data_IF_766194113627
#
_entry.id   IF_766194113627
#
_cell.length_a   1.000
_cell.length_b   1.000
_cell.length_c   1.000
_cell.angle_alpha   90.00
_cell.angle_beta   90.00
_cell.angle_gamma   90.00
#
_symmetry.space_group_name_H-M   'P 1'
#
loop_
_entity.id
_entity.type
_entity.pdbx_description
1 polymer ?
#
# COMPACT_ATOMS: atom_id res chain seq x y z
N UNK A 1 -0.41 -1.95 -0.22
CA UNK A 1 -0.60 -0.64 -0.40
C UNK A 1 -1.84 0.08 -1.06
N UNK A 2 -2.33 0.82 -0.64
CA UNK A 2 -3.42 1.06 -1.05
C UNK A 2 -3.95 2.24 -1.89
N UNK A 3 -4.99 2.14 -3.00
CA UNK A 3 -4.91 2.91 -3.99
C UNK A 3 -6.17 3.62 -4.46
N UNK A 4 -6.14 5.13 -3.99
CA UNK A 4 -8.00 5.64 -4.63
C UNK A 4 -7.75 5.87 -5.98
N UNK A 5 -8.58 5.32 -6.77
CA UNK A 5 -9.02 5.49 -8.09
C UNK A 5 -9.80 6.47 -8.71
N UNK A 6 -10.28 7.35 -9.26
CA UNK A 6 -11.40 8.56 -9.66
C UNK A 6 -11.67 8.03 -11.09
N UNK A 7 -12.63 7.28 -11.52
CA UNK A 7 -12.99 7.49 -13.03
C UNK A 7 -14.36 7.16 -12.90
N UNK A 8 -15.22 7.86 -13.76
CA UNK A 8 -16.22 7.93 -14.39
C UNK A 8 -17.13 6.67 -15.44
N UNK A 9 -15.89 6.51 -15.87
CA UNK A 9 -16.49 5.15 -16.93
C UNK A 9 -17.11 3.60 -15.75
N UNK A 10 -17.72 3.84 -15.81
CA UNK A 10 -18.18 2.45 -14.97
C UNK A 10 -17.36 0.90 -15.56
N UNK A 11 -17.71 0.37 -17.00
CA UNK A 11 -16.31 -0.60 -17.45
C UNK A 11 -15.22 -0.44 -17.39
N UNK A 12 -14.41 0.84 -17.20
CA UNK A 12 -13.25 1.09 -16.92
C UNK A 12 -12.51 0.74 -15.73
N UNK A 13 -13.85 1.35 -14.72
CA UNK A 13 -13.98 1.29 -13.00
C UNK A 13 -13.56 -0.23 -12.61
N UNK A 14 -14.63 -0.71 -13.17
CA UNK A 14 -14.81 -1.92 -12.84
C UNK A 14 -13.11 -2.72 -13.19
N UNK A 15 -13.18 -3.16 -14.61
CA UNK A 15 -11.80 -3.66 -14.86
C UNK A 15 -10.86 -3.20 -14.33
N UNK A 16 -10.42 -2.16 -13.42
CA UNK A 16 -9.07 -1.21 -13.06
C UNK A 16 -9.43 -1.61 -11.28
N UNK A 17 -10.19 -1.91 -11.17
CA UNK A 17 -10.63 -2.33 -9.46
C UNK A 17 -10.21 -4.21 -9.28
N UNK A 18 -10.91 -5.20 -10.80
CA UNK A 18 -10.67 -6.32 -10.39
C UNK A 18 -9.00 -6.15 -10.81
N UNK A 19 -8.60 -5.93 -11.97
CA UNK A 19 -6.67 -6.23 -12.26
C UNK A 19 -5.76 -5.42 -11.26
N UNK A 20 -5.97 -4.38 -10.44
CA UNK A 20 -5.31 -3.69 -9.44
C UNK A 20 -6.06 -4.65 -8.21
N UNK A 21 -6.85 -5.07 -7.77
CA UNK A 21 -6.90 -6.51 -6.60
C UNK A 21 -6.16 -7.50 -7.14
N UNK A 22 -5.94 -8.16 -8.27
CA UNK A 22 -5.16 -9.28 -8.52
C UNK A 22 -3.96 -9.37 -8.25
N UNK A 23 -3.15 -7.98 -8.63
CA UNK A 23 -2.25 -7.26 -8.37
C UNK A 23 -1.81 -6.97 -6.96
N UNK A 24 -3.06 -7.45 -5.84
CA UNK A 24 -2.99 -7.36 -4.68
C UNK A 24 -3.00 -6.10 -3.94
N UNK A 25 -3.37 -4.87 -4.41
CA UNK A 25 -3.56 -3.34 -3.84
C UNK A 25 -4.60 -3.36 -3.68
N UNK A 26 -4.64 -2.44 -1.95
CA UNK A 26 -6.40 -2.24 -1.58
C UNK A 26 -6.44 -1.04 -2.19
N UNK A 27 -7.92 -1.50 -3.23
CA UNK A 27 -8.73 -0.29 -4.01
C UNK A 27 -9.93 0.41 -3.43
N UNK A 28 -9.94 2.02 -3.82
CA UNK A 28 -10.94 2.18 -2.97
C UNK A 28 -11.24 2.81 -4.58
N UNK A 29 -12.47 2.92 -5.44
CA UNK A 29 -13.49 3.24 -6.25
C UNK A 29 -14.19 4.42 -5.83
N UNK A 30 -14.04 5.64 -6.91
CA UNK A 30 -15.27 6.72 -6.98
C UNK A 30 -15.30 7.57 -8.01
N UNK A 31 -16.82 7.91 -8.41
CA UNK A 31 -17.07 8.34 -9.76
C UNK A 31 -16.40 9.86 -9.95
N UNK A 32 -16.73 10.51 -9.28
CA UNK A 32 -16.94 12.26 -9.11
C UNK A 32 -15.24 12.78 -8.40
N UNK A 33 -15.06 14.23 -8.88
CA UNK A 33 -13.83 14.84 -8.35
C UNK A 33 -14.24 14.89 -6.86
N UNK A 34 -15.12 15.85 -6.52
CA UNK A 34 -15.36 16.31 -4.90
C UNK A 34 -15.13 14.98 -4.27
N UNK A 35 -15.74 13.66 -4.15
CA UNK A 35 -15.62 12.71 -3.42
C UNK A 35 -14.10 12.42 -3.65
N UNK A 36 -13.31 11.88 -4.76
CA UNK A 36 -11.90 11.55 -4.81
C UNK A 36 -10.91 12.90 -3.98
N UNK A 37 -11.34 13.72 -4.35
CA UNK A 37 -10.52 15.20 -3.03
C UNK A 37 -10.67 14.44 -1.52
N UNK A 38 -12.04 14.81 -1.25
CA UNK A 38 -12.50 14.43 0.35
C UNK A 38 -11.17 13.49 0.67
N UNK A 39 -11.66 12.25 -0.29
CA UNK A 39 -11.16 10.57 0.62
C UNK A 39 -9.75 11.01 0.24
N UNK A 40 -8.89 11.65 -0.67
CA UNK A 40 -7.46 11.58 -1.03
C UNK A 40 -6.78 12.88 0.42
N UNK A 41 -7.94 13.71 1.26
CA UNK A 41 -7.34 14.65 1.88
C UNK A 41 -7.74 13.69 3.49
N UNK A 42 -9.12 13.21 3.59
CA UNK A 42 -9.18 12.57 5.08
C UNK A 42 -8.83 11.15 5.32
N UNK A 43 -7.60 10.81 4.33
CA UNK A 43 -7.52 9.17 4.44
C UNK A 43 -6.21 8.89 3.88
N UNK A 44 -5.63 7.57 4.26
CA UNK A 44 -3.93 7.79 3.85
C UNK A 44 -4.07 6.97 2.08
N UNK A 45 -3.59 7.30 1.45
CA UNK A 45 -3.33 6.55 0.49
C UNK A 45 -2.21 6.43 0.13
N UNK A 46 -1.62 5.40 -0.71
CA UNK A 46 -0.01 5.40 -1.30
C UNK A 46 0.18 6.19 -2.52
N UNK A 47 -1.11 6.07 -3.21
CA UNK A 47 -0.98 6.20 -4.73
C UNK A 47 -2.85 6.88 -5.13
N UNK A 48 -2.42 7.55 -6.12
CA UNK A 48 -3.81 7.97 -7.03
C UNK A 48 -3.82 7.98 -8.26
N UNK A 49 -4.56 7.02 -8.93
CA UNK A 49 -5.13 7.10 -10.06
C UNK A 49 -6.72 8.29 -10.29
N UNK A 50 -5.96 9.03 -11.57
CA UNK A 50 -7.38 10.41 -11.73
C UNK A 50 -7.35 10.32 -13.15
N UNK A 51 -8.99 10.22 -13.35
CA UNK A 51 -9.22 10.80 -14.52
C UNK A 51 -9.44 12.09 -14.77
N UNK A 52 -8.89 12.86 -15.94
CA UNK A 52 -8.69 13.96 -16.27
C UNK A 52 -10.42 14.93 -16.44
N UNK A 53 -11.32 13.63 -16.59
CA UNK A 53 -12.40 14.53 -17.59
C UNK A 53 -13.44 13.68 -16.27
N UNK A 54 -13.45 14.32 -15.31
CA UNK A 54 -14.43 13.64 -13.51
C UNK A 54 -15.40 14.73 -13.67
N UNK A 55 -16.78 14.26 -13.38
CA UNK A 55 -17.93 14.83 -12.95
C UNK A 55 -17.79 15.67 -12.02
N UNK A 56 -18.44 16.71 -11.59
CA UNK A 56 -18.46 17.83 -10.77
C UNK A 56 -17.47 18.39 -10.03
N UNK A 57 -16.20 18.17 -10.04
CA UNK A 57 -14.71 18.59 -10.17
C UNK A 57 -13.85 17.91 -10.58
N UNK A 58 -13.30 18.57 -12.04
CA UNK A 58 -12.47 18.05 -12.58
C UNK A 58 -10.93 17.78 -12.57
N UNK A 59 -10.56 16.33 -12.99
CA UNK A 59 -9.61 15.87 -12.61
C UNK A 59 -8.27 16.81 -12.53
N UNK A 60 -8.40 18.19 -13.18
CA UNK A 60 -6.73 18.84 -13.10
C UNK A 60 -7.22 19.50 -11.84
N UNK A 61 -7.96 20.54 -11.44
CA UNK A 61 -8.34 20.87 -10.26
C UNK A 61 -8.24 19.87 -8.65
N UNK A 62 -8.91 19.04 -9.08
CA UNK A 62 -8.46 17.78 -8.20
C UNK A 62 -6.99 17.44 -7.77
N UNK A 63 -6.08 17.21 -8.74
CA UNK A 63 -4.89 17.40 -8.66
C UNK A 63 -3.81 18.79 -7.74
N UNK A 64 -4.81 19.59 -8.80
CA UNK A 64 -3.96 20.66 -8.10
C UNK A 64 -4.04 21.67 -6.47
N UNK A 65 -5.35 20.33 -5.79
CA UNK A 65 -5.57 20.39 -4.76
C UNK A 65 -5.20 19.50 -3.68
N UNK A 66 -4.98 18.75 -4.54
CA UNK A 66 -3.69 17.38 -3.93
C UNK A 66 -2.76 17.92 -3.60
N UNK A 67 -1.90 18.41 -4.61
CA UNK A 67 -0.73 19.11 -4.55
C UNK A 67 -0.20 20.14 -3.26
N UNK A 68 -1.22 21.12 -3.12
CA UNK A 68 -1.59 22.08 -2.02
C UNK A 68 -1.18 21.71 -0.92
N UNK A 69 -2.04 20.14 -0.24
CA UNK A 69 -2.16 19.70 0.34
C UNK A 69 -1.07 18.37 0.60
N UNK A 70 -1.01 17.87 0.19
CA UNK A 70 -0.05 16.63 -0.01
C UNK A 70 0.71 16.33 -0.98
N UNK A 71 1.44 17.52 -1.00
CA UNK A 71 2.75 17.46 -1.86
C UNK A 71 3.68 15.93 -2.96
N UNK A 72 3.53 14.91 -1.64
CA UNK A 72 4.36 14.03 -1.93
C UNK A 72 3.09 12.50 -2.07
N UNK A 73 2.00 12.77 -2.14
CA UNK A 73 1.19 11.85 -2.61
C UNK A 73 1.30 11.29 -4.13
N UNK A 74 1.59 10.35 -4.50
CA UNK A 74 1.68 10.29 -6.18
C UNK A 74 0.01 9.93 -6.53
N UNK A 75 0.33 10.65 -7.83
CA UNK A 75 -0.89 10.92 -9.22
C UNK A 75 -0.50 10.54 -10.27
N UNK A 76 -1.15 9.67 -10.77
CA UNK A 76 -0.90 9.24 -12.72
C UNK A 76 -2.42 9.71 -12.63
N UNK A 77 -2.29 10.94 -13.63
CA UNK A 77 -3.77 11.31 -14.23
C UNK A 77 -3.89 10.13 -15.74
N UNK A 78 -5.38 9.94 -15.52
CA UNK A 78 -5.14 8.69 -16.88
C UNK A 78 -6.50 10.09 -17.88
N UNK A 79 -6.31 10.22 -18.79
CA UNK A 79 -6.94 10.91 -19.82
C UNK A 79 -7.34 10.45 -21.24
N UNK A 80 -8.29 10.90 -21.74
CA UNK A 80 -8.77 10.61 -23.35
C UNK A 80 -8.24 11.84 -24.52
N UNK A 81 -7.50 12.48 -23.92
CA UNK A 81 -7.17 13.95 -24.74
C UNK A 81 -5.98 13.02 -25.54
N UNK A 82 -6.12 13.76 -26.97
CA UNK A 82 -4.79 13.22 -27.83
C UNK A 82 -3.83 14.05 -27.96
N UNK A 83 -3.86 15.44 -27.59
CA UNK A 83 -2.71 16.10 -27.92
C UNK A 83 -1.27 16.45 -26.58
N UNK A 84 -0.19 16.22 -27.21
CA UNK A 84 0.90 16.01 -25.87
C UNK A 84 0.89 17.59 -25.50
N UNK A 85 0.42 18.48 -26.24
CA UNK A 85 -0.08 19.89 -25.24
C UNK A 85 -0.52 19.28 -23.34
N UNK A 86 -1.70 18.44 -23.91
CA UNK A 86 -2.21 18.49 -22.72
C UNK A 86 -1.20 17.12 -21.59
N UNK A 87 -0.67 16.16 -21.96
CA UNK A 87 0.20 15.75 -21.37
C UNK A 87 1.38 16.63 -20.32
N UNK A 88 1.92 17.89 -20.88
CA UNK A 88 2.41 18.37 -20.81
C UNK A 88 2.01 19.10 -19.66
N UNK A 89 1.00 20.00 -19.65
CA UNK A 89 -0.45 20.39 -18.98
C UNK A 89 -0.22 19.63 -17.63
N UNK A 90 -0.36 18.33 -17.66
CA UNK A 90 -0.78 17.79 -16.61
C UNK A 90 0.35 17.50 -15.41
N UNK A 91 1.39 17.23 -16.43
CA UNK A 91 2.98 17.39 -15.63
C UNK A 91 2.96 18.11 -14.93
N UNK A 92 2.97 19.47 -15.78
CA UNK A 92 3.36 21.09 -14.94
C UNK A 92 2.49 21.15 -14.11
N UNK A 93 0.90 20.67 -13.78
CA UNK A 93 -0.08 21.29 -12.89
C UNK A 93 0.30 19.87 -11.70
N UNK A 94 1.53 19.15 -11.35
CA UNK A 94 2.19 18.34 -10.67
C UNK A 94 1.74 16.81 -10.59
N UNK A 95 1.02 15.82 -11.96
CA UNK A 95 1.25 15.01 -11.69
C UNK A 95 2.43 14.15 -12.15
N UNK A 96 2.24 13.03 -11.12
CA UNK A 96 3.82 12.09 -11.25
C UNK A 96 3.91 11.48 -12.59
N UNK A 97 2.95 10.91 -13.20
CA UNK A 97 2.94 10.64 -14.83
C UNK A 97 1.25 11.04 -15.05
N UNK A 98 1.40 10.65 -16.59
CA UNK A 98 -0.33 10.26 -17.65
C UNK A 98 -0.46 9.50 -18.16
N UNK A 99 -0.95 8.91 -18.29
CA UNK A 99 -1.51 7.50 -19.39
C UNK A 99 -3.03 8.08 -20.24
N UNK A 100 -2.32 8.02 -21.59
CA UNK A 100 -3.44 8.13 -22.46
C UNK A 100 -4.33 6.58 -22.94
N UNK A 101 -5.60 6.90 -22.27
CA UNK A 101 -7.02 5.81 -22.86
C UNK A 101 -6.89 5.80 -24.50
N UNK A 102 -7.35 4.89 -25.03
CA UNK A 102 -7.06 2.93 -24.60
C UNK A 102 -5.83 2.94 -24.17
N UNK A 103 -5.39 2.07 -22.91
CA UNK A 103 -4.48 1.51 -22.50
C UNK A 103 -4.34 0.10 -22.33
N UNK A 104 -2.84 -0.45 -22.04
CA UNK A 104 -3.31 -1.78 -21.72
C UNK A 104 -2.83 -1.65 -19.83
N UNK A 105 -3.71 -2.97 -19.66
CA UNK A 105 -3.02 -3.14 -17.98
C UNK A 105 -1.54 -2.94 -17.87
N UNK A 106 -0.98 -3.79 -18.09
CA UNK A 106 0.63 -3.91 -18.51
C UNK A 106 1.08 -2.50 -18.36
N UNK A 107 0.69 -1.95 -19.16
CA UNK A 107 1.27 -0.45 -19.46
C UNK A 107 0.60 0.88 -17.80
N UNK A 108 -0.15 0.26 -17.12
CA UNK A 108 -0.55 1.53 -16.12
C UNK A 108 0.21 1.21 -15.36
N UNK A 109 -0.11 -0.70 -15.09
CA UNK A 109 0.39 -1.35 -13.69
C UNK A 109 2.09 -1.27 -13.74
N UNK A 110 3.31 -0.84 -14.86
CA UNK A 110 4.33 -0.23 -15.22
C UNK A 110 4.19 1.02 -14.87
N UNK A 111 3.59 2.24 -15.29
CA UNK A 111 3.82 3.10 -14.40
C UNK A 111 3.31 3.61 -13.45
N UNK A 112 2.45 3.02 -12.52
CA UNK A 112 2.29 2.81 -11.25
C UNK A 112 3.71 2.57 -10.74
N UNK A 113 4.28 1.51 -11.14
CA UNK A 113 5.72 1.19 -10.17
C UNK A 113 6.86 2.40 -10.58
N UNK A 114 7.08 2.49 -11.70
CA UNK A 114 7.88 3.42 -12.04
C UNK A 114 7.54 4.88 -11.49
N UNK A 115 6.59 5.16 -10.91
CA UNK A 115 6.00 6.32 -10.22
C UNK A 115 6.44 6.07 -8.85
N UNK A 116 5.95 5.45 -8.57
CA UNK A 116 6.26 5.13 -6.86
C UNK A 116 7.84 4.45 -6.81
N UNK A 117 8.36 4.49 -7.96
CA UNK A 117 10.08 4.11 -7.50
C UNK A 117 10.99 5.28 -7.46
N UNK A 118 9.97 6.66 -8.08
CA UNK A 118 10.73 7.79 -8.33
C UNK A 118 10.16 8.58 -7.20
N UNK A 119 9.09 8.35 -6.35
CA UNK A 119 8.23 9.36 -5.48
C UNK A 119 8.86 8.77 -4.42
N UNK A 120 9.25 7.93 -4.42
CA UNK A 120 9.53 7.67 -3.25
C UNK A 120 10.84 7.91 -2.99
N UNK A 121 11.56 8.59 -2.24
CA UNK A 121 12.51 8.26 -0.98
C UNK A 121 12.79 7.07 -0.78
N UNK A 122 13.86 6.45 -1.12
CA UNK A 122 14.34 4.76 -0.87
C UNK A 122 13.61 3.99 0.11
N UNK A 123 13.25 5.28 1.48
CA UNK A 123 12.70 4.26 2.99
C UNK A 123 11.18 4.24 2.42
N UNK A 124 10.47 4.61 1.63
CA UNK A 124 9.12 4.20 1.35
C UNK A 124 8.47 3.40 0.50
N UNK A 125 9.77 3.12 0.00
CA UNK A 125 9.42 1.78 -1.11
C UNK A 125 9.91 0.51 -0.52
N UNK A 126 10.90 0.89 0.11
CA UNK A 126 11.61 -0.26 1.33
C UNK A 126 11.07 -0.39 2.62
N UNK A 127 10.80 -1.38 3.31
CA UNK A 127 10.47 -1.07 4.44
C UNK A 127 11.73 -2.22 5.25
N UNK A 128 12.45 -1.76 6.41
CA UNK A 128 13.93 -2.13 7.01
C UNK A 128 13.13 -2.72 8.33
N UNK A 129 13.41 -3.40 9.20
CA UNK A 129 13.72 -3.86 10.37
C UNK A 129 14.81 -5.31 10.68
N UNK A 130 15.66 -4.42 11.25
CA UNK A 130 17.20 -5.07 11.59
C UNK A 130 17.12 -5.33 10.00
N UNK A 131 18.28 -6.87 9.89
CA UNK A 131 18.45 -7.18 8.47
C UNK A 131 17.42 -7.73 7.51
N UNK A 132 15.72 -7.51 8.12
CA UNK A 132 14.66 -7.34 7.18
C UNK A 132 14.41 -6.89 6.39
N UNK A 133 13.99 -7.11 5.00
CA UNK A 133 13.30 -6.03 3.92
C UNK A 133 12.62 -6.45 3.17
N UNK A 134 11.65 -5.49 3.53
CA UNK A 134 10.31 -5.50 2.33
C UNK A 134 10.29 -4.54 0.88
N UNK A 135 10.51 -5.07 -0.24
CA UNK A 135 10.40 -3.96 -1.22
C UNK A 135 9.15 -4.43 -1.91
N UNK A 136 7.88 -3.06 -1.21
CA UNK A 136 7.02 -3.19 -1.67
C UNK A 136 6.39 -3.30 -2.75
N UNK A 137 7.32 -2.52 -3.33
CA UNK A 137 6.96 -2.43 -5.22
C UNK A 137 7.00 -3.72 -5.95
N UNK A 138 8.42 -4.18 -5.82
CA UNK A 138 8.33 -5.81 -6.05
C UNK A 138 8.14 -6.61 -5.69
N UNK A 139 7.14 -6.41 -4.71
CA UNK A 139 6.62 -7.52 -3.83
C UNK A 139 8.07 -8.61 -2.99
N UNK A 140 8.72 -8.05 -2.80
CA UNK A 140 10.04 -8.74 -2.30
C UNK A 140 10.04 -9.02 -1.21
N UNK A 141 10.54 -10.34 -0.27
CA UNK A 141 11.21 -9.87 1.04
C UNK A 141 12.24 -10.50 1.12
N UNK A 142 12.99 -10.26 1.98
CA UNK A 142 14.67 -10.74 2.38
C UNK A 142 14.75 -10.53 3.78
N UNK A 143 15.63 -11.43 4.50
CA UNK A 143 16.00 -11.69 5.77
C UNK A 143 17.55 -11.95 5.50
N UNK A 144 18.55 -10.84 6.27
CA UNK A 144 19.77 -11.08 5.80
C UNK A 144 20.34 -11.31 4.40
N UNK A 145 19.68 -10.61 3.35
CA UNK A 145 19.62 -11.35 2.24
C UNK A 145 19.29 -12.48 1.36
N UNK A 146 18.83 -12.96 2.21
CA UNK A 146 17.80 -14.34 1.57
C UNK A 146 16.76 -14.22 1.78
N UNK A 147 16.09 -14.35 0.06
CA UNK A 147 14.98 -13.93 -0.59
C UNK A 147 14.32 -15.42 0.94
N UNK A 148 12.64 -14.93 0.89
CA UNK A 148 11.39 -15.25 1.40
C UNK A 148 10.83 -15.50 0.35
N UNK A 149 10.06 -16.41 0.02
CA UNK A 149 8.31 -16.29 -0.23
C UNK A 149 7.69 -16.37 0.73
N UNK A 150 6.49 -15.67 0.35
CA UNK A 150 5.62 -15.30 0.91
C UNK A 150 4.18 -15.25 0.04
N UNK A 151 3.00 -16.08 0.86
CA UNK A 151 1.55 -15.89 0.52
C UNK A 151 0.93 -14.53 0.58
N UNK A 152 0.80 -13.84 -0.23
CA UNK A 152 0.08 -12.46 -0.29
C UNK A 152 -0.21 -12.24 0.68
N UNK A 153 -1.10 -12.94 1.81
CA UNK A 153 -1.59 -12.61 3.07
C UNK A 153 -0.53 -12.71 4.17
N UNK A 154 0.26 -13.45 4.06
CA UNK A 154 1.65 -13.32 4.73
C UNK A 154 2.28 -12.34 4.16
N UNK A 155 2.62 -11.59 3.25
CA UNK A 155 3.43 -10.44 2.78
C UNK A 155 2.05 -9.11 3.68
N UNK A 156 0.81 -9.18 3.22
CA UNK A 156 0.23 -8.14 3.48
C UNK A 156 0.16 -8.25 4.91
N UNK A 157 0.11 -9.16 5.88
CA UNK A 157 0.63 -9.28 7.32
C UNK A 157 1.75 -8.73 7.73
N UNK A 158 2.94 -9.41 6.77
CA UNK A 158 4.28 -8.46 7.33
C UNK A 158 4.60 -7.09 6.90
N UNK A 159 4.00 -6.64 5.88
CA UNK A 159 3.81 -5.45 5.62
C UNK A 159 3.33 -4.24 6.67
N UNK A 160 2.33 -4.88 7.49
CA UNK A 160 1.57 -4.28 8.09
C UNK A 160 2.22 -4.05 9.73
N UNK A 161 2.67 -5.46 10.26
CA UNK A 161 3.48 -4.93 11.03
C UNK A 161 4.60 -4.38 11.37
N UNK A 162 5.70 -4.19 9.97
CA UNK A 162 6.91 -2.94 9.98
C UNK A 162 6.17 -1.75 9.81
N UNK A 163 5.26 -1.57 9.07
CA UNK A 163 4.73 -0.44 9.29
C UNK A 163 4.16 0.35 10.85
N UNK A 164 4.35 -1.00 11.76
CA UNK A 164 3.89 -0.80 13.31
C UNK A 164 5.34 -0.86 13.89
N UNK A 165 6.26 -0.83 13.41
CA UNK A 165 7.83 -0.69 13.77
C UNK A 165 7.85 -0.64 15.29
N UNK A 166 8.20 -1.43 16.28
CA UNK A 166 8.28 -0.76 17.82
C UNK A 166 6.98 -0.97 18.70
N UNK A 167 5.94 -0.88 17.95
CA UNK A 167 4.52 -0.76 18.65
C UNK A 167 3.69 -2.30 18.44
N UNK A 168 2.90 -2.60 19.35
CA UNK A 168 2.61 -3.65 19.67
C UNK A 168 0.90 -3.68 19.13
N UNK A 169 0.66 -4.22 17.84
CA UNK A 169 -0.82 -4.47 17.34
C UNK A 169 -1.50 -4.99 17.77
N UNK A 170 -2.89 -4.87 18.09
CA UNK A 170 -3.93 -6.01 18.77
C UNK A 170 -4.36 -6.69 17.06
N UNK A 171 -5.04 -7.96 17.63
CA UNK A 171 -5.35 -9.02 17.16
C UNK A 171 -6.59 -8.69 15.98
N UNK A 172 -7.24 -7.46 16.41
CA UNK A 172 -8.52 -6.88 15.74
C UNK A 172 -7.87 -6.09 14.73
N UNK A 173 -6.81 -5.14 14.94
CA UNK A 173 -6.91 -4.17 14.51
C UNK A 173 -5.83 -4.80 13.12
N UNK A 174 -5.61 -6.28 12.86
CA UNK A 174 -4.60 -6.86 12.45
C UNK A 174 -5.44 -7.51 11.34
N UNK A 175 -7.22 -7.89 11.84
CA UNK A 175 -8.22 -8.73 11.27
C UNK A 175 -8.41 -7.52 10.28
N UNK A 176 -8.81 -6.76 10.76
CA UNK A 176 -9.19 -5.23 10.30
C UNK A 176 -8.76 -4.78 9.01
N UNK A 177 -7.37 -4.78 9.13
CA UNK A 177 -6.50 -4.48 7.87
C UNK A 177 -6.07 -5.42 7.12
N UNK A 178 -5.52 -6.34 7.34
CA UNK A 178 -5.04 -7.40 6.81
C UNK A 178 -6.18 -8.32 5.43
N UNK A 179 -7.46 -8.79 7.09
CA UNK A 179 -8.11 -9.20 6.17
C UNK A 179 -9.94 -8.42 5.55
N UNK A 180 -10.03 -7.30 6.11
CA UNK A 180 -10.75 -6.32 5.91
C UNK A 180 -11.97 -6.86 6.09
N UNK A 181 -12.24 -7.54 7.30
CA UNK A 181 -13.21 -8.15 8.27
C UNK A 181 -13.53 -7.44 9.82
N UNK A 182 -15.35 -7.05 9.56
CA UNK A 182 -15.48 -6.57 10.90
C UNK A 182 -15.66 -7.63 11.96
N UNK A 183 -15.22 -8.59 12.37
CA UNK A 183 -16.33 -9.62 13.09
C UNK A 183 -14.68 -10.13 14.32
N UNK A 184 -15.49 -10.03 15.62
CA UNK A 184 -14.56 -10.67 16.42
C UNK A 184 -14.24 -11.92 16.74
N UNK A 185 -15.02 -12.87 15.60
CA UNK A 185 -14.81 -14.77 15.66
C UNK A 185 -13.12 -15.06 14.83
N UNK A 186 -12.96 -14.30 14.08
CA UNK A 186 -11.41 -14.62 13.18
C UNK A 186 -10.14 -14.19 14.12
N UNK A 187 -9.81 -13.85 15.07
CA UNK A 187 -8.68 -13.52 15.95
C UNK A 187 -7.82 -15.01 15.86
N UNK A 188 -8.40 -16.20 15.69
CA UNK A 188 -7.45 -17.44 15.79
C UNK A 188 -6.52 -17.25 14.30
N UNK A 189 -7.00 -16.93 13.48
CA UNK A 189 -6.45 -16.82 12.19
C UNK A 189 -5.08 -15.92 12.21
N UNK A 190 -5.05 -15.05 12.62
CA UNK A 190 -4.00 -14.08 12.84
C UNK A 190 -2.74 -15.15 13.84
N UNK A 191 -3.10 -15.91 14.68
CA UNK A 191 -2.14 -16.52 15.31
C UNK A 191 -2.03 -17.72 14.17
N UNK A 192 -2.03 -18.39 13.67
CA UNK A 192 -2.14 -18.77 12.57
C UNK A 192 -0.96 -18.60 11.66
N UNK A 193 -1.34 -17.43 11.11
CA UNK A 193 -0.63 -16.53 10.28
C UNK A 193 0.70 -16.41 10.27
N UNK A 194 0.77 -15.65 12.03
CA UNK A 194 1.60 -15.19 12.51
C UNK A 194 2.79 -16.41 12.40
N UNK A 195 2.52 -17.41 13.18
CA UNK A 195 3.44 -18.69 13.10
C UNK A 195 3.63 -19.18 11.90
N UNK A 196 3.01 -19.06 10.18
CA UNK A 196 3.51 -19.18 9.32
C UNK A 196 4.45 -18.27 8.69
N UNK A 197 4.79 -16.87 9.37
CA UNK A 197 5.53 -15.73 9.32
C UNK A 197 7.08 -16.20 10.29
N UNK A 198 6.65 -16.39 11.34
CA UNK A 198 8.08 -16.72 12.02
C UNK A 198 8.45 -18.13 11.50
N UNK A 199 7.84 -19.11 11.37
CA UNK A 199 8.87 -20.05 10.40
C UNK A 199 9.46 -19.62 9.19
N UNK A 200 9.02 -18.64 8.34
CA UNK A 200 9.65 -18.25 7.26
C UNK A 200 10.56 -16.70 7.35
N UNK A 201 10.38 -15.85 8.53
CA UNK A 201 11.27 -15.27 8.59
C UNK A 201 12.29 -15.33 10.08
N UNK A 202 11.91 -15.80 10.66
CA UNK A 202 12.64 -16.10 11.95
C UNK A 202 13.18 -17.43 12.57
N UNK A 203 12.99 -18.38 11.55
CA UNK A 203 13.58 -19.60 11.41
C UNK A 203 15.16 -19.63 10.97
N UNK A 204 16.07 -19.83 12.05
CA UNK A 204 17.79 -20.27 11.27
C UNK A 204 18.08 -18.45 11.22
N UNK A 205 17.62 -17.90 12.52
CA UNK A 205 18.58 -16.61 12.68
C UNK A 205 18.24 -16.72 14.46
N UNK A 206 19.45 -16.20 15.04
CA UNK A 206 19.65 -15.77 16.48
C UNK A 206 18.43 -15.14 16.85
N UNK A 207 18.24 -14.10 16.30
CA UNK A 207 16.68 -13.31 16.80
C UNK A 207 15.51 -13.22 16.20
N UNK A 208 14.55 -13.36 16.93
CA UNK A 208 13.39 -13.19 16.00
C UNK A 208 12.86 -12.04 16.34
N UNK A 209 11.94 -11.77 15.05
CA UNK A 209 11.97 -9.98 15.02
C UNK A 209 9.93 -10.14 15.52
N UNK A 210 9.33 -11.00 15.18
CA UNK A 210 8.07 -10.97 15.60
C UNK A 210 7.65 -11.55 17.07
N UNK A 211 7.27 -10.63 17.78
CA UNK A 211 7.05 -11.26 19.24
C UNK A 211 5.61 -11.04 19.92
N UNK A 212 4.90 -12.07 20.59
CA UNK A 212 3.99 -11.87 21.35
C UNK A 212 4.32 -10.87 22.63
N UNK A 213 2.98 -9.85 22.40
CA UNK A 213 2.90 -8.95 23.62
C UNK A 213 1.55 -10.12 24.31
N UNK A 214 2.06 -10.27 25.61
CA UNK A 214 1.05 -10.71 26.32
C UNK A 214 -0.52 -10.05 26.56
N UNK A 215 -1.40 -10.48 26.17
CA UNK A 215 -2.96 -9.79 26.71
C UNK A 215 -2.75 -8.49 25.54
N UNK A 216 -1.74 -8.16 24.15
CA UNK A 216 -2.40 -6.84 23.40
C UNK A 216 -2.21 -7.90 22.16
N UNK A 217 -1.61 -8.64 21.91
CA UNK A 217 -0.89 -9.17 20.69
C UNK A 217 0.14 -9.41 19.99
N UNK A 218 0.77 -8.79 18.49
CA UNK A 218 1.91 -8.63 18.27
C UNK A 218 2.57 -7.18 18.00
N UNK A 219 4.20 -7.83 18.05
CA UNK A 219 5.30 -6.44 17.41
C UNK A 219 6.08 -7.35 16.99
N UNK A 220 6.49 -6.13 16.18
CA UNK A 220 7.91 -6.59 14.68
C UNK A 220 8.93 -5.81 15.25
N UNK A 221 10.52 -5.59 15.63
CA UNK A 221 11.33 -4.83 15.82
C UNK A 221 11.11 -4.71 17.63
N UNK A 222 11.73 -3.06 17.33
CA UNK A 222 11.75 -3.03 18.95
C UNK A 222 13.16 -3.17 19.87
N UNK A 223 13.47 -2.38 20.59
CA UNK A 223 14.92 -2.61 21.46
C UNK A 223 14.00 -2.89 22.69
N UNK A 224 13.64 -4.30 22.89
CA UNK A 224 13.37 -5.45 24.36
C UNK A 224 14.29 -5.73 24.63
N UNK A 225 14.50 -4.92 26.01
CA UNK A 225 15.57 -5.57 27.00
C UNK A 225 15.27 -6.69 27.44
N UNK A 226 16.32 -7.94 27.57
CA UNK A 226 16.45 -8.90 28.00
C UNK A 226 15.23 -8.82 29.03
N UNK A 227 14.68 -9.72 29.47
CA UNK A 227 13.30 -10.17 30.11
C UNK A 227 13.99 -11.25 30.23
N UNK A 228 15.32 -12.00 30.83
CA UNK A 228 15.43 -12.90 31.21
C UNK A 228 14.36 -13.80 32.25
N UNK A 229 14.38 -15.05 31.18
CA UNK A 229 13.02 -15.96 31.70
C UNK A 229 13.71 -16.00 33.59
N UNK A 230 13.35 -15.39 34.49
CA UNK A 230 13.74 -15.87 35.79
C UNK A 230 12.40 -17.45 35.92
N UNK A 231 13.24 -18.50 35.83
CA UNK A 231 13.07 -20.02 36.08
C UNK A 231 12.46 -19.70 38.10
N UNK A 232 11.61 -19.92 38.49
CA UNK A 232 11.28 -20.54 40.06
C UNK A 232 10.35 -21.30 39.83
#
# INVERSE_FOLDING_TARGET
MRILVAEDDAPLAEFLHQRLQQEQFSVQMVSDGGEAQRLAFDQAYDFVILDLNLPAEGGLDVLRNIRAKKPDLPVLMVTGASLAEDHVRLLDAGADDSLRKPFAFAELAARIRAVLRRGSRPDRAVLKVGDLEIDRLAHAVQRGGRPIDLSPKEFALLEFLMRHEGQAVTRTAIVEQVWKINFDTMTNVVDVYINYLRRKVDSGYDRSLIRTIRGVGYQIGGNGALHQDIQT
#
